data_IF_123236990540
#
_entry.id   IF_123236990540
#
_cell.length_a   1.000
_cell.length_b   1.000
_cell.length_c   1.000
_cell.angle_alpha   90.00
_cell.angle_beta   90.00
_cell.angle_gamma   90.00
#
_symmetry.space_group_name_H-M   'P 1'
#
loop_
_entity.id
_entity.type
_entity.pdbx_description
1 polymer ?
#
# COMPACT_ATOMS: atom_id res chain seq x y z
N UNK A 1 -48.45 46.62 -21.21
CA UNK A 1 -48.95 44.63 -20.53
C UNK A 1 -47.79 43.38 -20.87
N UNK A 2 -47.65 43.63 -21.97
CA UNK A 2 -46.60 42.74 -22.87
C UNK A 2 -45.03 42.96 -22.13
N UNK A 3 -44.58 43.98 -22.03
CA UNK A 3 -43.35 44.25 -21.66
C UNK A 3 -43.33 44.20 -20.35
N UNK A 4 -44.58 44.19 -19.06
CA UNK A 4 -44.27 44.00 -18.04
C UNK A 4 -44.04 42.13 -17.83
N UNK A 5 -44.82 41.46 -18.26
CA UNK A 5 -45.03 40.01 -18.45
C UNK A 5 -43.47 39.43 -18.75
N UNK A 6 -43.05 39.96 -19.13
CA UNK A 6 -41.49 39.52 -19.79
C UNK A 6 -40.20 39.75 -18.73
N UNK A 7 -40.47 41.23 -18.15
CA UNK A 7 -39.26 41.29 -17.30
C UNK A 7 -39.94 40.41 -16.05
N UNK A 8 -40.97 40.24 -15.46
CA UNK A 8 -41.24 39.31 -14.53
C UNK A 8 -41.19 37.72 -14.49
N UNK A 9 -41.18 37.74 -15.94
CA UNK A 9 -40.50 35.83 -16.59
C UNK A 9 -39.43 36.19 -16.54
N UNK A 10 -38.37 37.26 -16.63
CA UNK A 10 -37.19 37.02 -16.77
C UNK A 10 -36.17 37.11 -15.22
N UNK A 11 -37.16 37.69 -14.43
CA UNK A 11 -36.64 38.04 -13.14
C UNK A 11 -36.89 36.48 -12.37
N UNK A 12 -37.97 35.79 -12.56
CA UNK A 12 -38.71 34.47 -12.13
C UNK A 12 -37.79 33.59 -12.62
N UNK A 13 -37.39 33.74 -13.50
CA UNK A 13 -36.21 32.85 -14.37
C UNK A 13 -34.55 32.76 -13.47
N UNK A 14 -34.30 33.92 -13.19
CA UNK A 14 -33.30 34.41 -12.65
C UNK A 14 -33.29 33.77 -11.23
N UNK A 15 -34.23 34.04 -10.47
CA UNK A 15 -34.49 33.67 -9.79
C UNK A 15 -34.35 32.14 -9.20
N UNK A 16 -35.06 31.48 -9.85
CA UNK A 16 -34.80 30.43 -10.01
C UNK A 16 -33.83 29.64 -10.53
N UNK A 17 -32.64 29.98 -10.85
CA UNK A 17 -31.87 30.10 -11.52
C UNK A 17 -30.49 29.74 -10.43
N UNK A 18 -30.54 31.15 -10.17
CA UNK A 18 -29.99 31.10 -8.28
C UNK A 18 -30.24 30.32 -7.27
N UNK A 19 -31.72 30.13 -7.59
CA UNK A 19 -31.93 29.19 -6.24
C UNK A 19 -31.58 27.71 -6.67
N UNK A 20 -31.93 27.38 -7.68
CA UNK A 20 -31.16 25.92 -8.05
C UNK A 20 -29.68 25.58 -8.24
N UNK A 21 -29.00 27.16 -8.08
CA UNK A 21 -27.37 26.89 -8.31
C UNK A 21 -27.11 26.98 -7.13
N UNK A 22 -27.87 27.62 -6.04
CA UNK A 22 -27.42 27.36 -4.64
C UNK A 22 -28.09 26.60 -3.50
N UNK A 23 -29.08 25.27 -4.26
CA UNK A 23 -29.25 24.46 -3.11
C UNK A 23 -27.65 23.57 -3.32
N UNK A 24 -26.44 23.79 -2.70
CA UNK A 24 -25.83 23.04 -2.01
C UNK A 24 -26.50 21.75 -1.66
N UNK A 25 -26.54 20.79 -2.66
CA UNK A 25 -25.87 19.48 -2.76
C UNK A 25 -25.49 19.09 -1.12
N UNK A 26 -25.84 19.09 -0.04
CA UNK A 26 -25.22 18.94 1.10
C UNK A 26 -24.14 17.37 0.53
N UNK A 27 -22.72 17.70 0.81
CA UNK A 27 -22.06 16.24 0.11
C UNK A 27 -22.33 15.11 0.73
N UNK A 28 -22.63 14.71 0.44
CA UNK A 28 -22.98 13.55 0.90
C UNK A 28 -21.15 13.22 1.46
N UNK A 29 -20.96 13.11 2.46
CA UNK A 29 -19.40 13.16 2.83
C UNK A 29 -19.08 11.58 2.34
N UNK A 30 -17.97 11.83 1.30
CA UNK A 30 -17.60 10.77 0.64
C UNK A 30 -17.18 9.51 1.51
N UNK A 31 -16.86 8.20 2.07
CA UNK A 31 -16.63 7.40 2.95
C UNK A 31 -15.40 7.36 3.04
N UNK A 32 -14.95 7.80 4.07
CA UNK A 32 -13.26 7.74 4.84
C UNK A 32 -12.60 7.14 3.45
N UNK A 33 -11.85 8.06 2.46
CA UNK A 33 -10.70 7.27 2.05
C UNK A 33 -9.38 6.94 3.02
N UNK A 34 -9.40 5.18 2.51
CA UNK A 34 -8.39 4.57 3.18
C UNK A 34 -7.40 5.19 2.84
N UNK A 35 -6.32 5.32 3.88
CA UNK A 35 -4.96 6.12 2.99
C UNK A 35 -3.57 5.83 4.05
N UNK A 36 -3.11 4.27 3.52
CA UNK A 36 -2.19 3.78 3.73
C UNK A 36 -1.18 4.31 3.73
N UNK A 37 -0.29 3.73 4.64
CA UNK A 37 1.59 4.00 4.44
C UNK A 37 1.91 4.12 3.37
N UNK A 38 1.93 2.63 2.72
CA UNK A 38 2.18 1.64 1.63
C UNK A 38 1.23 1.33 0.92
N UNK A 39 1.35 1.34 -0.71
CA UNK A 39 0.28 0.97 -1.48
C UNK A 39 0.42 -0.46 -1.42
N UNK A 40 0.89 -1.28 -1.17
CA UNK A 40 0.83 -2.94 -1.09
C UNK A 40 1.33 -2.94 0.49
N UNK A 41 0.22 -3.49 1.01
CA UNK A 41 0.59 -4.54 3.20
C UNK A 41 0.38 -5.08 2.70
N UNK A 42 0.54 -6.49 2.58
CA UNK A 42 0.41 -7.95 2.39
C UNK A 42 0.88 -8.81 3.66
N UNK A 43 0.80 -10.11 3.73
CA UNK A 43 0.82 -11.45 4.88
C UNK A 43 0.96 -12.34 3.81
N UNK A 44 2.08 -13.04 3.85
CA UNK A 44 1.87 -14.09 3.63
C UNK A 44 1.37 -15.40 4.02
N UNK A 45 1.14 -15.91 3.48
CA UNK A 45 0.42 -17.32 3.54
C UNK A 45 1.60 -19.08 3.31
N UNK A 46 2.36 -18.97 3.05
CA UNK A 46 2.98 -19.74 2.52
C UNK A 46 3.00 -21.00 3.29
N UNK A 47 2.90 -20.78 3.99
CA UNK A 47 3.22 -22.28 5.36
C UNK A 47 1.67 -23.42 4.96
N UNK A 48 0.99 -22.49 4.79
CA UNK A 48 -0.89 -23.21 4.53
C UNK A 48 -0.98 -23.02 3.52
N UNK A 49 -0.42 -22.50 2.17
CA UNK A 49 -1.30 -22.49 1.32
C UNK A 49 0.17 -22.98 0.25
N UNK A 50 1.06 -23.26 0.42
CA UNK A 50 2.21 -24.33 -0.25
C UNK A 50 2.22 -25.28 0.24
N UNK A 51 3.48 -25.36 1.90
CA UNK A 51 3.91 -26.48 2.39
C UNK A 51 2.50 -27.38 2.59
N UNK A 52 1.65 -27.32 2.97
CA UNK A 52 -0.03 -28.45 2.96
C UNK A 52 -0.50 -28.33 2.25
N UNK A 53 -0.29 -27.91 0.91
CA UNK A 53 -1.19 -28.10 -0.66
C UNK A 53 -1.31 -29.23 -1.09
N UNK A 54 -0.27 -29.98 -0.76
CA UNK A 54 -0.34 -32.03 -1.29
C UNK A 54 -1.34 -32.66 -0.71
N UNK A 55 -1.02 -32.15 0.66
CA UNK A 55 -1.85 -32.79 2.04
C UNK A 55 -3.47 -32.50 2.14
N UNK A 56 -3.57 -31.01 1.81
CA UNK A 56 -4.96 -30.49 1.97
C UNK A 56 -6.00 -29.92 0.91
N UNK A 57 -5.02 -30.95 -0.70
CA UNK A 57 -6.25 -30.64 -1.47
C UNK A 57 -7.24 -30.95 -1.58
N UNK A 58 -7.40 -32.01 -1.11
CA UNK A 58 -8.34 -32.84 -1.03
C UNK A 58 -9.45 -32.73 0.19
N UNK A 59 -8.91 -32.27 1.07
CA UNK A 59 -10.09 -31.90 2.43
C UNK A 59 -10.83 -30.78 2.38
N UNK A 60 -12.02 -30.62 1.99
CA UNK A 60 -12.82 -29.63 2.44
C UNK A 60 -12.70 -28.56 3.51
N UNK A 61 -12.82 -29.77 4.75
CA UNK A 61 -13.02 -29.01 6.20
C UNK A 61 -12.00 -28.21 6.38
N UNK A 62 -10.83 -28.20 5.81
CA UNK A 62 -9.52 -26.96 5.43
C UNK A 62 -10.21 -25.65 5.12
N UNK A 63 -11.34 -25.64 4.17
CA UNK A 63 -11.80 -24.09 3.91
C UNK A 63 -11.89 -23.17 5.10
N UNK A 64 -12.06 -23.85 6.41
CA UNK A 64 -12.76 -22.95 7.52
C UNK A 64 -11.00 -22.27 8.25
N UNK A 65 -10.07 -23.16 7.28
CA UNK A 65 -9.03 -22.72 8.10
C UNK A 65 -7.88 -21.81 6.87
N UNK A 66 -8.78 -21.87 5.98
CA UNK A 66 -8.56 -20.31 4.66
C UNK A 66 -8.97 -19.56 4.96
N UNK A 67 -10.43 -19.56 5.26
CA UNK A 67 -11.36 -18.21 5.50
C UNK A 67 -10.91 -17.45 6.83
N UNK A 68 -10.48 -18.55 7.69
CA UNK A 68 -10.24 -17.51 9.08
C UNK A 68 -8.70 -16.86 8.66
N UNK A 69 -8.12 -17.46 8.15
CA UNK A 69 -6.39 -16.76 8.15
C UNK A 69 -6.61 -15.76 6.88
N UNK A 70 -7.26 -15.77 5.94
CA UNK A 70 -7.49 -14.72 5.37
C UNK A 70 -8.19 -13.28 6.05
N UNK A 71 -10.00 -13.97 6.73
CA UNK A 71 -10.11 -12.81 7.49
C UNK A 71 -9.60 -12.22 8.27
N UNK A 72 -8.61 -12.93 9.26
CA UNK A 72 -8.00 -12.49 10.29
C UNK A 72 -7.27 -11.04 9.51
N UNK A 73 -6.38 -11.70 8.27
CA UNK A 73 -5.32 -11.01 7.28
C UNK A 73 -6.24 -9.44 6.85
N UNK A 74 -7.42 -9.80 6.47
CA UNK A 74 -8.31 -8.41 6.08
C UNK A 74 -8.78 -7.56 7.75
N UNK A 75 -8.62 -8.06 8.68
CA UNK A 75 -9.29 -7.25 9.41
C UNK A 75 -7.98 -6.50 10.11
N UNK A 76 -6.82 -6.76 9.83
CA UNK A 76 -5.42 -5.95 10.34
C UNK A 76 -5.68 -4.67 9.44
N UNK A 77 -5.89 -4.58 8.05
CA UNK A 77 -6.06 -3.63 7.27
C UNK A 77 -5.29 -3.72 6.09
N UNK A 78 -4.46 -5.34 5.91
CA UNK A 78 -3.91 -5.47 4.50
C UNK A 78 -4.49 -5.17 3.22
N UNK A 79 -3.86 -5.11 2.73
CA UNK A 79 -4.61 -4.54 1.17
C UNK A 79 -4.53 -5.80 0.08
N UNK A 80 -3.26 -7.07 0.54
CA UNK A 80 -3.09 -7.98 -0.14
C UNK A 80 -3.15 -9.18 0.68
N UNK A 81 -3.02 -10.36 0.04
CA UNK A 81 -2.49 -11.30 0.84
C UNK A 81 -1.51 -12.11 -0.29
N UNK A 82 -0.68 -12.79 0.09
CA UNK A 82 0.23 -13.26 -0.49
C UNK A 82 -0.08 -14.97 -0.45
N UNK A 83 -0.17 -15.50 -2.01
CA UNK A 83 -0.42 -17.02 -1.89
C UNK A 83 0.50 -18.04 -2.41
N UNK A 84 0.87 -18.81 -1.83
CA UNK A 84 2.30 -19.49 -2.59
C UNK A 84 2.21 -20.96 -3.02
N UNK A 85 0.61 -21.62 -3.31
CA UNK A 85 0.33 -22.57 -3.79
C UNK A 85 0.54 -22.47 -5.34
N UNK A 86 1.62 -24.05 -5.60
CA UNK A 86 2.29 -23.75 -6.63
C UNK A 86 1.04 -23.90 -8.08
N UNK A 87 1.56 -23.61 -9.45
CA UNK A 87 0.85 -23.19 -10.51
C UNK A 87 0.63 -24.38 -10.86
N UNK A 88 1.00 -25.76 -11.03
CA UNK A 88 1.13 -27.23 -11.59
C UNK A 88 -0.69 -26.89 -11.50
N UNK A 89 -1.42 -27.42 -12.44
CA UNK A 89 -2.78 -27.83 -12.66
C UNK A 89 -3.46 -28.81 -11.77
N UNK A 90 -2.69 -29.51 -11.02
CA UNK A 90 -3.22 -30.43 -9.81
C UNK A 90 -3.46 -29.75 -8.64
N UNK A 91 -2.84 -28.76 -8.49
CA UNK A 91 -2.60 -27.54 -7.65
C UNK A 91 -3.86 -26.24 -7.64
N UNK A 92 -4.43 -26.21 -8.70
CA UNK A 92 -5.05 -25.19 -8.78
C UNK A 92 -6.07 -25.24 -8.40
N UNK A 93 -6.97 -26.83 -7.96
CA UNK A 93 -8.49 -26.61 -7.13
C UNK A 93 -8.13 -25.76 -5.91
N UNK A 94 -6.74 -26.07 -5.39
CA UNK A 94 -6.41 -25.43 -3.72
C UNK A 94 -6.11 -23.88 -3.85
N UNK A 95 -5.46 -23.75 -5.39
CA UNK A 95 -4.99 -22.08 -5.04
C UNK A 95 -6.43 -21.09 -5.34
N UNK A 96 -7.66 -21.89 -6.35
CA UNK A 96 -8.91 -21.05 -6.16
C UNK A 96 -9.36 -20.72 -5.12
N UNK A 97 -9.63 -22.11 -3.58
CA UNK A 97 -10.20 -22.03 -2.23
C UNK A 97 -9.48 -20.92 -1.92
N UNK A 98 -8.04 -20.60 -2.28
CA UNK A 98 -7.43 -19.33 -1.40
C UNK A 98 -7.46 -17.66 -2.02
N UNK A 99 -7.60 -17.98 -3.12
CA UNK A 99 -8.44 -16.89 -4.27
C UNK A 99 -9.66 -16.28 -4.05
N UNK A 100 -10.33 -17.30 -3.65
CA UNK A 100 -11.97 -17.55 -3.62
C UNK A 100 -11.90 -16.64 -1.82
N UNK A 101 -11.64 -16.70 -0.85
CA UNK A 101 -11.47 -16.71 0.36
C UNK A 101 -10.79 -14.88 0.15
N UNK A 102 -9.92 -14.56 -0.59
CA UNK A 102 -9.05 -13.68 -0.55
C UNK A 102 -10.39 -12.27 -1.27
N UNK A 103 -10.95 -13.06 -2.13
CA UNK A 103 -11.83 -11.87 -2.72
C UNK A 103 -12.96 -11.44 -1.60
N UNK A 104 -13.83 -12.71 -0.63
CA UNK A 104 -14.88 -12.72 0.23
C UNK A 104 -14.17 -11.85 0.93
N UNK A 105 -12.93 -11.30 1.29
CA UNK A 105 -12.39 -10.16 2.49
C UNK A 105 -12.33 -9.19 1.57
N UNK A 106 -12.36 -9.29 0.33
CA UNK A 106 -12.05 -7.67 -0.49
C UNK A 106 -10.61 -7.27 -0.82
N UNK A 107 -9.69 -8.33 -0.41
CA UNK A 107 -8.19 -8.27 -0.58
C UNK A 107 -8.04 -8.58 -1.77
N UNK A 108 -6.75 -7.88 -2.41
CA UNK A 108 -6.09 -8.38 -3.82
C UNK A 108 -5.46 -9.62 -3.31
N UNK A 109 -4.50 -9.81 -4.33
CA UNK A 109 -4.05 -11.06 -4.32
C UNK A 109 -2.71 -10.96 -4.88
N UNK A 110 -1.66 -11.30 -3.81
CA UNK A 110 -0.59 -11.56 -4.62
C UNK A 110 0.10 -13.02 -5.03
N UNK A 111 0.07 -13.93 -6.35
CA UNK A 111 0.33 -14.66 -6.72
C UNK A 111 1.98 -14.65 -6.17
N UNK A 112 2.41 -15.70 -5.42
CA UNK A 112 3.65 -15.66 -4.92
C UNK A 112 3.75 -17.66 -4.91
N UNK A 113 3.51 -17.96 -5.85
CA UNK A 113 4.16 -19.43 -5.63
C UNK A 113 4.77 -19.56 -7.06
N UNK A 114 5.01 -20.78 -7.31
CA UNK A 114 6.09 -21.74 -8.86
C UNK A 114 5.36 -23.05 -9.01
N UNK A 115 5.72 -22.99 -10.29
CA UNK A 115 5.70 -24.32 -11.04
C UNK A 115 6.79 -25.11 -9.82
N UNK A 116 5.74 -26.53 -9.33
CA UNK A 116 6.76 -27.51 -8.22
C UNK A 116 8.32 -27.73 -9.22
N UNK A 117 8.09 -27.96 -10.55
CA UNK A 117 9.56 -28.62 -10.89
C UNK A 117 10.52 -27.53 -11.09
N UNK A 118 10.34 -26.28 -10.88
CA UNK A 118 11.46 -25.27 -10.77
C UNK A 118 12.18 -25.76 -9.65
N UNK A 119 11.96 -25.75 -8.42
CA UNK A 119 12.98 -26.57 -6.97
C UNK A 119 12.77 -27.99 -7.16
N UNK A 120 12.16 -28.67 -7.84
CA UNK A 120 11.55 -30.04 -7.31
C UNK A 120 10.80 -30.52 -6.55
N UNK A 121 9.62 -29.76 -6.03
CA UNK A 121 9.08 -30.08 -4.97
C UNK A 121 8.13 -31.33 -5.50
N UNK A 122 7.97 -31.77 -4.43
CA UNK A 122 6.74 -32.88 -4.43
C UNK A 122 7.21 -33.83 -5.51
N UNK A 123 8.25 -34.21 -5.35
CA UNK A 123 9.39 -35.09 -6.47
C UNK A 123 8.60 -34.84 -7.69
N UNK A 124 8.72 -33.88 -8.55
CA UNK A 124 8.13 -33.31 -9.85
C UNK A 124 9.93 -33.26 -10.09
N UNK A 125 9.76 -33.60 -11.67
CA UNK A 125 11.39 -32.98 -12.50
C UNK A 125 11.58 -31.79 -12.67
N UNK A 126 12.82 -31.49 -12.48
CA UNK A 126 13.72 -30.14 -13.02
C UNK A 126 13.12 -29.39 -14.21
N UNK A 127 12.74 -28.52 -14.35
CA UNK A 127 12.19 -27.46 -14.87
C UNK A 127 13.58 -26.84 -15.47
N UNK A 128 13.43 -26.31 -17.25
CA UNK A 128 14.71 -24.95 -17.23
C UNK A 128 13.84 -23.95 -17.45
N UNK A 129 14.92 -23.05 -17.69
CA UNK A 129 14.14 -21.32 -17.52
C UNK A 129 13.64 -21.35 -18.74
N UNK A 130 13.34 -21.63 -20.36
CA UNK A 130 12.57 -21.65 -20.95
C UNK A 130 10.98 -22.25 -20.68
N UNK A 131 11.52 -23.58 -20.04
CA UNK A 131 10.68 -24.28 -20.25
C UNK A 131 9.04 -23.38 -18.69
N UNK A 132 10.05 -22.74 -17.86
CA UNK A 132 9.11 -22.16 -16.78
C UNK A 132 8.10 -20.90 -17.62
N UNK A 133 9.34 -20.12 -18.04
CA UNK A 133 8.39 -18.98 -18.97
C UNK A 133 7.31 -19.43 -19.75
N UNK A 134 7.43 -20.65 -20.43
CA UNK A 134 6.05 -21.38 -21.47
C UNK A 134 5.22 -21.45 -20.67
N UNK A 135 5.75 -21.98 -19.40
CA UNK A 135 4.64 -22.73 -18.81
C UNK A 135 3.37 -21.80 -18.17
N UNK A 136 4.45 -20.49 -17.28
CA UNK A 136 3.71 -19.27 -16.84
C UNK A 136 2.94 -18.92 -17.90
N UNK A 137 3.36 -18.40 -19.52
CA UNK A 137 2.36 -18.00 -19.98
C UNK A 137 1.11 -18.19 -20.24
N UNK A 138 1.18 -20.38 -20.31
CA UNK A 138 0.34 -21.25 -20.48
C UNK A 138 -0.39 -20.89 -19.03
N UNK A 139 -0.25 -20.58 -18.50
CA UNK A 139 -1.24 -20.85 -16.68
C UNK A 139 -1.96 -19.32 -17.00
N UNK A 140 -1.50 -18.17 -17.09
CA UNK A 140 -1.75 -17.20 -16.79
C UNK A 140 -2.84 -16.85 -18.03
N UNK A 141 -2.86 -17.37 -19.48
CA UNK A 141 -3.55 -17.45 -20.35
C UNK A 141 -4.73 -18.53 -20.11
N UNK A 142 -4.75 -19.47 -19.33
CA UNK A 142 -5.46 -20.63 -19.47
C UNK A 142 -6.35 -20.54 -18.43
N UNK A 143 -6.29 -19.26 -17.52
CA UNK A 143 -6.71 -19.38 -15.90
C UNK A 143 -6.99 -17.80 -15.92
N UNK A 144 -7.31 -16.85 -16.65
CA UNK A 144 -7.69 -15.97 -16.40
C UNK A 144 -8.76 -15.36 -15.76
N UNK A 145 -9.53 -16.04 -15.08
CA UNK A 145 -10.52 -15.93 -14.15
C UNK A 145 -10.12 -16.14 -12.87
N UNK A 146 -8.53 -16.48 -12.34
CA UNK A 146 -7.99 -16.13 -11.90
C UNK A 146 -7.62 -14.61 -10.96
N UNK A 147 -7.33 -14.01 -11.87
CA UNK A 147 -6.64 -12.78 -12.03
C UNK A 147 -7.96 -11.77 -11.92
N UNK A 148 -7.77 -10.74 -11.12
CA UNK A 148 -8.36 -9.15 -11.27
C UNK A 148 -7.49 -7.85 -11.48
N UNK A 149 -7.80 -6.86 -11.53
CA UNK A 149 -7.06 -5.77 -11.76
C UNK A 149 -6.39 -5.20 -10.24
N UNK A 150 -5.29 -4.90 -10.02
CA UNK A 150 -4.62 -4.69 -8.93
C UNK A 150 -3.86 -5.63 -8.48
N UNK A 151 -3.92 -7.15 -8.36
CA UNK A 151 -3.35 -8.26 -8.35
C UNK A 151 -1.73 -7.89 -8.59
N UNK A 152 -0.89 -9.24 -8.13
CA UNK A 152 0.46 -9.16 -8.32
C UNK A 152 0.61 -10.48 -8.59
N UNK A 153 1.50 -10.93 -9.39
CA UNK A 153 1.92 -12.10 -9.80
C UNK A 153 3.16 -11.86 -10.18
N UNK A 154 3.82 -13.17 -9.43
CA UNK A 154 5.40 -13.76 -9.55
C UNK A 154 5.48 -14.85 -9.77
N UNK A 155 6.15 -15.11 -10.86
CA UNK A 155 5.93 -16.60 -11.67
C UNK A 155 7.14 -17.77 -10.97
N UNK A 156 8.27 -16.81 -9.92
CA UNK A 156 9.43 -17.32 -9.69
C UNK A 156 9.35 -16.04 -8.25
N UNK A 157 9.02 -16.75 -7.27
CA UNK A 157 9.67 -16.20 -5.75
C UNK A 157 10.81 -16.95 -5.43
N UNK A 158 11.88 -16.03 -5.27
CA UNK A 158 13.71 -16.79 -4.85
C UNK A 158 13.99 -17.57 -5.60
N UNK A 159 14.09 -17.10 -7.39
CA UNK A 159 14.48 -17.96 -8.61
C UNK A 159 15.25 -18.61 -8.13
N UNK A 160 16.38 -18.20 -7.22
CA UNK A 160 17.84 -18.65 -7.03
C UNK A 160 17.37 -20.21 -6.66
N UNK A 161 16.36 -20.21 -6.14
CA UNK A 161 16.31 -21.49 -5.21
C UNK A 161 15.76 -22.80 -6.11
N UNK A 162 15.47 -22.57 -6.93
CA UNK A 162 15.85 -23.80 -8.49
C UNK A 162 16.32 -23.44 -9.56
N UNK A 163 15.64 -23.83 -11.24
CA UNK A 163 16.13 -24.04 -12.43
C UNK A 163 17.75 -23.88 -12.26
N UNK A 164 18.69 -23.80 -13.13
CA UNK A 164 20.18 -23.43 -13.16
C UNK A 164 20.79 -23.27 -11.35
N UNK A 165 19.74 -22.55 -10.67
CA UNK A 165 20.16 -22.62 -9.48
C UNK A 165 21.07 -21.14 -9.13
N UNK A 166 21.11 -20.95 -7.89
CA UNK A 166 22.30 -19.47 -7.13
C UNK A 166 22.85 -18.67 -8.08
N UNK A 167 22.71 -17.86 -8.55
CA UNK A 167 24.28 -17.18 -9.50
C UNK A 167 25.11 -16.61 -9.19
N UNK A 168 25.67 -16.42 -7.59
CA UNK A 168 26.55 -16.33 -7.20
C UNK A 168 27.41 -17.70 -6.61
N UNK A 169 26.77 -19.14 -7.04
CA UNK A 169 27.07 -20.67 -6.94
C UNK A 169 27.59 -21.16 -8.41
N UNK A 170 26.60 -20.49 -9.38
CA UNK A 170 26.80 -20.85 -11.05
C UNK A 170 27.39 -19.70 -11.43
N UNK A 171 28.01 -18.43 -11.08
CA UNK A 171 28.33 -18.06 -11.67
C UNK A 171 27.40 -16.99 -12.74
N UNK A 172 26.41 -17.73 -13.10
CA UNK A 172 25.37 -17.02 -14.42
C UNK A 172 24.72 -16.04 -13.88
N UNK A 173 25.48 -14.87 -13.58
CA UNK A 173 25.18 -13.66 -13.52
C UNK A 173 23.57 -12.97 -15.00
N UNK A 174 24.37 -13.47 -16.04
CA UNK A 174 23.94 -12.69 -16.78
C UNK A 174 22.85 -13.48 -17.65
N UNK A 175 22.83 -14.69 -17.21
CA UNK A 175 21.76 -15.35 -17.84
C UNK A 175 20.05 -15.43 -16.94
N UNK A 176 21.32 -15.49 -15.50
CA UNK A 176 19.96 -15.06 -14.49
C UNK A 176 18.92 -13.57 -14.36
N UNK A 177 19.95 -12.31 -14.37
CA UNK A 177 19.48 -11.16 -15.20
C UNK A 177 18.49 -11.11 -16.58
N UNK A 178 19.03 -11.98 -17.65
CA UNK A 178 18.18 -11.97 -19.38
C UNK A 178 16.71 -12.89 -18.25
N UNK A 179 16.98 -13.86 -17.70
CA UNK A 179 15.87 -14.54 -17.48
C UNK A 179 14.63 -13.73 -16.91
N UNK A 180 14.92 -13.29 -16.04
CA UNK A 180 14.20 -12.43 -14.76
C UNK A 180 13.30 -11.63 -16.20
N UNK A 181 14.56 -10.69 -17.03
CA UNK A 181 14.19 -9.55 -17.86
C UNK A 181 12.53 -10.03 -19.32
N UNK A 182 13.18 -11.72 -19.33
CA UNK A 182 12.06 -12.50 -20.29
C UNK A 182 10.64 -12.29 -19.62
N UNK A 183 10.71 -13.27 -18.67
CA UNK A 183 10.23 -13.44 -17.61
C UNK A 183 8.98 -12.25 -17.49
N UNK A 184 9.13 -11.25 -17.00
CA UNK A 184 8.52 -9.62 -16.81
C UNK A 184 7.96 -9.68 -17.97
N UNK A 185 8.94 -9.30 -19.25
CA UNK A 185 8.24 -9.18 -20.94
C UNK A 185 6.77 -10.08 -21.01
N UNK A 186 7.07 -10.96 -20.81
CA UNK A 186 5.95 -12.35 -20.95
C UNK A 186 4.93 -12.23 -20.68
N UNK A 187 5.23 -11.82 -18.93
CA UNK A 187 3.98 -12.10 -18.02
C UNK A 187 2.89 -10.64 -18.29
N UNK A 188 3.88 -9.43 -18.74
CA UNK A 188 3.06 -8.25 -18.41
C UNK A 188 2.71 -8.35 -19.99
N UNK A 189 3.61 -8.64 -21.17
CA UNK A 189 2.40 -9.10 -22.45
C UNK A 189 1.18 -10.21 -22.43
N UNK A 190 1.08 -10.88 -21.53
CA UNK A 190 0.18 -11.96 -21.55
C UNK A 190 -0.83 -10.88 -20.46
N UNK A 191 -0.54 -10.57 -19.56
CA UNK A 191 -1.48 -9.71 -18.85
C UNK A 191 -2.79 -8.99 -20.27
N UNK A 192 -1.70 -8.38 -20.35
CA UNK A 192 -2.41 -7.08 -21.77
C UNK A 192 -3.20 -8.06 -22.16
N UNK A 193 -2.84 -9.53 -23.23
CA UNK A 193 -3.82 -9.86 -24.03
C UNK A 193 -4.81 -10.77 -23.08
N UNK A 194 -5.14 -10.69 -21.96
CA UNK A 194 -6.33 -11.14 -21.37
C UNK A 194 -6.96 -9.82 -20.49
N UNK A 195 -6.69 -8.74 -20.90
CA UNK A 195 -7.50 -7.54 -20.15
C UNK A 195 -7.18 -7.16 -18.93
N UNK A 196 -6.14 -7.54 -17.99
CA UNK A 196 -5.78 -7.44 -16.84
C UNK A 196 -4.82 -6.52 -16.36
N UNK A 197 -4.64 -6.00 -15.53
CA UNK A 197 -3.99 -4.75 -14.86
C UNK A 197 -3.13 -5.32 -13.77
N UNK A 198 -2.67 -6.63 -14.20
CA UNK A 198 -1.81 -7.03 -13.12
C UNK A 198 -0.31 -7.10 -13.04
N UNK A 199 0.05 -6.94 -11.29
CA UNK A 199 1.71 -6.31 -11.46
C UNK A 199 2.67 -7.59 -11.74
N UNK A 200 3.72 -7.42 -12.52
CA UNK A 200 4.29 -8.81 -12.80
C UNK A 200 5.81 -9.13 -12.46
N UNK A 201 6.20 -7.55 -12.05
CA UNK A 201 7.55 -7.60 -11.78
C UNK A 201 8.48 -7.27 -10.19
N UNK A 202 7.39 -8.08 -9.68
CA UNK A 202 7.68 -8.11 -8.05
C UNK A 202 8.39 -9.75 -7.65
N UNK A 203 9.46 -9.89 -8.62
CA UNK A 203 10.87 -10.87 -8.03
C UNK A 203 11.66 -11.21 -6.85
N UNK A 204 11.07 -11.68 -6.07
CA UNK A 204 11.39 -11.73 -4.55
C UNK A 204 12.77 -12.25 -4.66
N UNK A 205 13.87 -11.98 -4.27
CA UNK A 205 15.28 -12.57 -4.07
C UNK A 205 16.04 -12.28 -2.70
N UNK A 206 16.62 -12.87 -1.93
CA UNK A 206 17.89 -12.50 -0.77
C UNK A 206 18.16 -11.50 -1.37
N UNK A 207 18.33 -10.49 -0.04
CA UNK A 207 19.45 -9.39 0.01
C UNK A 207 20.72 -8.88 -0.87
N UNK A 208 21.42 -9.86 -0.76
CA UNK A 208 22.62 -10.38 -1.11
C UNK A 208 22.47 -10.88 -2.69
N UNK A 209 21.45 -11.42 -3.12
CA UNK A 209 21.57 -12.14 -4.86
C UNK A 209 21.19 -10.32 -5.23
N UNK A 210 20.15 -10.01 -4.81
CA UNK A 210 19.80 -8.64 -5.50
C UNK A 210 20.81 -7.68 -5.05
N UNK A 211 21.33 -7.16 -4.40
CA UNK A 211 22.69 -6.84 -4.81
C UNK A 211 23.70 -7.39 -5.71
N UNK A 212 23.90 -8.15 -6.55
CA UNK A 212 24.56 -9.02 -7.22
C UNK A 212 24.06 -8.77 -8.65
N UNK A 213 22.33 -9.03 -8.71
CA UNK A 213 21.74 -8.97 -9.86
C UNK A 213 21.26 -7.64 -10.34
N UNK A 214 20.43 -6.91 -8.98
CA UNK A 214 19.41 -5.83 -9.36
C UNK A 214 20.58 -4.28 -9.71
N UNK A 215 21.30 -4.11 -10.68
CA UNK A 215 22.24 -3.02 -11.23
C UNK A 215 20.77 -2.34 -12.02
N UNK A 216 21.24 -0.75 -12.18
CA UNK A 216 20.58 -0.16 -13.14
C UNK A 216 19.89 -0.10 -14.39
N UNK A 217 20.65 -0.91 -15.19
CA UNK A 217 19.82 -1.38 -16.38
C UNK A 217 18.84 -2.56 -16.33
N UNK A 218 19.25 -3.66 -15.55
CA UNK A 218 17.53 -4.71 -14.88
C UNK A 218 17.38 -3.95 -14.55
N UNK A 219 17.36 -3.24 -13.78
CA UNK A 219 16.01 -2.23 -12.22
C UNK A 219 15.19 -1.68 -13.49
N UNK A 220 15.81 -1.20 -14.61
CA UNK A 220 15.12 -0.10 -15.47
C UNK A 220 13.94 -1.36 -16.14
N UNK A 221 14.59 -2.39 -16.75
CA UNK A 221 13.99 -3.50 -18.05
C UNK A 221 13.21 -4.25 -17.02
N UNK A 222 13.12 -4.28 -15.45
CA UNK A 222 12.38 -4.74 -14.41
C UNK A 222 11.54 -3.65 -14.00
N UNK A 223 11.01 -2.33 -14.66
CA UNK A 223 9.98 -1.14 -13.96
C UNK A 223 10.44 -0.73 -12.81
N UNK A 224 11.40 -0.63 -12.46
CA UNK A 224 11.83 0.22 -11.76
C UNK A 224 11.96 -0.38 -10.14
N UNK A 225 11.56 -1.43 -9.61
CA UNK A 225 10.92 -1.84 -8.51
C UNK A 225 12.37 -3.01 -8.33
N UNK A 226 12.78 -3.32 -7.23
CA UNK A 226 13.70 -4.55 -6.78
C UNK A 226 12.64 -5.10 -5.40
N UNK A 227 12.58 -6.36 -5.41
CA UNK A 227 11.92 -7.02 -4.37
C UNK A 227 12.88 -7.69 -3.72
N UNK A 228 12.80 -7.95 -2.43
CA UNK A 228 13.61 -8.28 -1.47
C UNK A 228 13.11 -9.06 -0.50
N UNK A 229 13.95 -10.20 -0.40
CA UNK A 229 13.26 -11.05 0.69
C UNK A 229 15.00 -10.88 1.45
N UNK A 230 14.08 -10.23 2.72
CA UNK A 230 14.90 -9.53 3.92
C UNK A 230 14.93 -9.86 5.25
N UNK A 231 15.78 -10.67 5.77
CA UNK A 231 15.97 -10.85 7.44
C UNK A 231 17.27 -10.32 8.14
N UNK A 232 17.07 -9.52 8.99
CA UNK A 232 18.23 -8.85 9.29
C UNK A 232 18.28 -8.98 11.39
N UNK A 233 18.60 -8.39 11.99
CA UNK A 233 19.10 -8.45 13.48
C UNK A 233 18.42 -7.20 13.88
N UNK A 234 18.67 -5.86 13.09
CA UNK A 234 18.39 -4.96 13.65
C UNK A 234 17.32 -4.32 12.75
N UNK A 235 16.69 -3.49 12.94
CA UNK A 235 15.53 -2.48 12.41
C UNK A 235 16.35 -1.38 11.75
N UNK A 236 17.70 -0.77 11.91
CA UNK A 236 18.25 0.20 11.55
C UNK A 236 19.34 -0.31 10.61
N UNK A 237 19.88 -1.90 10.24
CA UNK A 237 20.17 -2.66 9.67
C UNK A 237 18.94 -2.52 8.41
N UNK A 238 17.90 -3.14 8.50
CA UNK A 238 17.15 -3.03 6.84
C UNK A 238 17.01 -1.84 6.79
N UNK A 239 16.90 -0.83 7.53
CA UNK A 239 16.53 -0.08 6.68
C UNK A 239 18.06 0.52 6.05
N UNK A 240 19.11 0.51 6.65
CA UNK A 240 20.36 1.23 5.19
C UNK A 240 20.61 -0.28 4.54
N UNK A 241 20.36 -1.24 4.41
CA UNK A 241 20.14 -2.26 3.58
C UNK A 241 19.15 -1.79 2.31
N UNK A 242 18.15 -1.19 2.19
CA UNK A 242 17.34 -1.04 1.72
C UNK A 242 17.70 0.17 0.85
N UNK A 243 18.35 1.25 1.62
CA UNK A 243 18.61 2.15 1.09
C UNK A 243 20.09 2.17 0.48
N UNK A 244 20.93 1.59 0.91
CA UNK A 244 22.21 0.56 -0.45
C UNK A 244 21.55 0.15 -1.70
N UNK A 245 20.47 -0.78 -1.73
CA UNK A 245 19.75 -1.57 -2.71
C UNK A 245 19.79 -0.64 -3.26
N UNK A 246 18.78 0.48 -3.04
CA UNK A 246 17.73 1.78 -3.52
C UNK A 246 18.77 1.99 -4.26
N UNK A 247 19.59 2.78 -4.11
CA UNK A 247 21.11 3.66 -4.34
C UNK A 247 21.67 2.86 -5.89
N UNK A 248 22.30 1.40 -5.13
CA UNK A 248 22.86 0.93 -6.14
C UNK A 248 22.18 0.06 -7.56
N UNK A 249 21.03 -0.01 -7.56
CA UNK A 249 19.84 -0.19 -8.14
C UNK A 249 19.75 0.83 -9.09
N UNK A 250 19.62 1.71 -8.45
CA UNK A 250 18.78 2.86 -9.08
C UNK A 250 16.88 2.86 -8.89
N UNK A 251 16.63 1.80 -8.47
CA UNK A 251 14.87 1.67 -8.12
C UNK A 251 14.61 1.71 -6.59
N UNK A 252 12.92 1.59 -6.75
CA UNK A 252 12.70 1.14 -5.22
C UNK A 252 12.80 -0.10 -5.14
N UNK A 253 12.68 0.12 -3.68
CA UNK A 253 12.31 -1.57 -2.92
C UNK A 253 11.08 -1.58 -2.53
N UNK A 254 10.84 -2.88 -2.46
CA UNK A 254 9.67 -3.82 -2.31
C UNK A 254 10.53 -4.99 -1.10
N UNK A 255 9.48 -4.75 -0.20
CA UNK A 255 9.66 -6.09 1.17
C UNK A 255 9.66 -6.87 0.47
N UNK A 256 9.78 -8.42 0.20
CA UNK A 256 9.05 -9.46 -0.81
C UNK A 256 8.66 -10.35 0.42
N UNK A 257 9.81 -10.44 1.50
CA UNK A 257 9.84 -10.91 2.99
C UNK A 257 10.26 -10.42 3.78
N UNK A 258 9.47 -9.87 4.59
CA UNK A 258 10.34 -9.07 5.89
C UNK A 258 9.93 -10.00 7.03
N UNK A 259 10.15 -10.38 8.34
CA UNK A 259 9.86 -10.76 9.64
C UNK A 259 10.84 -10.14 10.59
N UNK A 260 10.86 -11.13 11.98
CA UNK A 260 11.55 -10.60 12.67
C UNK A 260 13.24 -11.76 12.15
N UNK A 261 13.87 -11.43 12.94
CA UNK A 261 15.39 -11.78 12.64
C UNK A 261 15.02 -13.74 13.04
N UNK A 262 15.37 -14.58 12.52
CA UNK A 262 15.20 -16.18 12.08
C UNK A 262 15.86 -16.57 13.14
N UNK A 263 15.08 -17.19 13.96
CA UNK A 263 15.94 -17.92 15.14
C UNK A 263 17.44 -18.49 15.09
N UNK A 264 17.63 -19.55 13.75
CA UNK A 264 18.68 -20.39 13.25
C UNK A 264 19.99 -18.98 13.02
N UNK A 265 19.56 -17.98 12.46
CA UNK A 265 20.67 -16.75 11.90
C UNK A 265 20.83 -15.94 12.99
N UNK A 266 19.89 -15.43 14.04
CA UNK A 266 20.21 -14.36 15.09
C UNK A 266 19.31 -14.46 15.89
N UNK A 267 19.29 -15.80 16.48
CA UNK A 267 18.79 -16.22 17.84
C UNK A 267 17.02 -16.12 18.09
N UNK A 268 16.42 -16.74 19.03
CA UNK A 268 14.93 -16.27 19.00
C UNK A 268 14.35 -15.26 20.16
N UNK A 269 13.74 -15.17 19.20
CA UNK A 269 12.81 -13.53 19.93
C UNK A 269 11.49 -14.52 20.65
N UNK A 270 11.01 -13.85 21.86
CA UNK A 270 9.24 -14.06 22.49
C UNK A 270 8.90 -13.16 21.68
N UNK A 271 7.50 -13.23 21.60
CA UNK A 271 6.31 -12.97 21.13
C UNK A 271 6.70 -11.20 21.59
N UNK A 272 7.15 -10.39 22.51
CA UNK A 272 6.80 -9.31 23.09
C UNK A 272 8.03 -8.77 22.49
N UNK A 273 9.46 -9.16 22.37
CA UNK A 273 10.16 -9.11 21.70
C UNK A 273 10.09 -9.25 20.08
N UNK A 274 9.28 -10.10 19.65
CA UNK A 274 8.84 -10.13 18.35
C UNK A 274 8.28 -8.81 17.97
N UNK A 275 6.77 -8.28 18.51
CA UNK A 275 6.05 -7.36 18.53
C UNK A 275 7.10 -6.24 18.42
N UNK A 276 8.25 -6.00 19.61
CA UNK A 276 9.14 -4.63 19.82
C UNK A 276 9.79 -4.49 18.32
N UNK A 277 10.36 -5.58 17.96
CA UNK A 277 11.07 -5.12 16.82
C UNK A 277 10.26 -4.83 15.62
N UNK A 278 9.09 -5.59 15.49
CA UNK A 278 8.42 -5.35 14.20
C UNK A 278 7.90 -3.30 14.04
N UNK A 279 7.40 -2.86 15.62
CA UNK A 279 6.93 -1.91 16.24
C UNK A 279 8.16 -0.78 15.79
N UNK A 280 9.37 -1.52 16.08
CA UNK A 280 10.81 -0.34 15.52
C UNK A 280 10.96 -0.55 14.08
N UNK A 281 11.09 -1.40 13.57
CA UNK A 281 11.57 -1.54 12.50
C UNK A 281 10.51 -0.56 11.19
N UNK A 282 8.51 -0.70 11.29
CA UNK A 282 7.57 -0.09 10.61
C UNK A 282 8.00 1.15 11.14
N UNK A 283 8.53 2.23 12.23
CA UNK A 283 8.06 3.49 12.80
C UNK A 283 9.52 3.96 11.81
N UNK A 284 10.59 3.27 11.32
CA UNK A 284 11.68 3.53 10.51
C UNK A 284 11.63 3.74 9.03
N UNK A 285 10.41 2.19 8.59
CA UNK A 285 9.77 1.85 7.03
C UNK A 285 9.37 3.29 6.69
N UNK A 286 8.21 4.11 7.84
CA UNK A 286 7.26 4.71 7.15
C UNK A 286 8.13 6.39 6.37
N UNK A 287 9.03 5.84 7.45
CA UNK A 287 9.92 7.35 7.16
C UNK A 287 11.08 6.89 5.65
N UNK A 288 11.26 5.87 4.90
CA UNK A 288 12.30 5.43 4.41
C UNK A 288 11.14 5.34 2.72
N UNK A 289 11.63 6.58 2.17
CA UNK A 289 10.92 7.25 0.49
C UNK A 289 10.90 6.03 -0.42
N UNK A 290 12.48 4.62 -0.51
CA UNK A 290 12.52 4.36 -1.39
C UNK A 290 11.28 3.14 -1.44
N UNK A 291 11.51 2.44 -0.07
CA UNK A 291 10.05 1.40 0.41
C UNK A 291 8.73 1.86 -0.37
N UNK A 292 8.42 1.04 -1.24
CA UNK A 292 6.89 1.44 -2.15
C UNK A 292 5.65 0.27 -1.67
N UNK A 293 5.86 -0.74 -0.59
CA UNK A 293 5.08 -1.85 -0.10
C UNK A 293 6.51 -2.98 0.52
N UNK A 294 5.58 -3.80 1.38
CA UNK A 294 5.85 -4.78 2.49
C UNK A 294 5.04 -5.57 1.85
N UNK A 295 5.36 -7.20 2.65
CA UNK A 295 4.95 -8.70 2.92
C UNK A 295 5.48 -8.98 4.10
N UNK A 296 4.73 -9.57 5.00
CA UNK A 296 5.20 -10.00 6.07
C UNK A 296 5.11 -11.45 5.73
N UNK A 297 6.22 -12.19 6.56
CA UNK A 297 6.17 -13.75 6.64
C UNK A 297 6.54 -13.96 8.17
N UNK A 298 5.65 -14.59 8.63
CA UNK A 298 4.54 -15.23 8.14
C UNK A 298 3.06 -14.98 9.10
N UNK A 299 2.02 -15.43 8.21
CA UNK A 299 1.15 -15.54 9.03
C UNK A 299 0.46 -16.29 9.91
N UNK A 300 0.92 -17.82 9.62
CA UNK A 300 0.74 -19.26 10.92
C UNK A 300 1.76 -19.82 9.91
N UNK A 301 2.25 -20.79 10.73
CA UNK A 301 3.15 -21.94 10.88
C UNK A 301 4.52 -21.59 10.59
N UNK A 302 5.15 -20.34 10.72
CA UNK A 302 6.78 -20.21 10.74
C UNK A 302 7.14 -19.93 12.01
N UNK A 303 8.47 -19.66 12.05
CA UNK A 303 9.53 -19.10 13.19
C UNK A 303 8.85 -17.78 13.53
N UNK A 304 8.40 -16.90 13.02
CA UNK A 304 8.15 -15.57 12.66
C UNK A 304 6.44 -15.28 12.60
N UNK A 305 5.79 -16.24 13.19
CA UNK A 305 4.14 -16.12 12.65
C UNK A 305 3.45 -15.25 13.46
N UNK A 306 2.28 -14.75 12.92
CA UNK A 306 1.80 -13.76 13.97
C UNK A 306 0.67 -14.14 14.85
N UNK A 307 -0.14 -15.66 14.15
CA UNK A 307 -1.00 -16.07 14.47
C UNK A 307 -0.25 -17.40 15.16
N UNK A 308 -1.26 -17.99 16.55
CA UNK A 308 -0.86 -19.29 16.50
C UNK A 308 -1.44 -20.55 15.77
N UNK A 309 -1.19 -21.42 15.56
CA UNK A 309 -2.19 -22.75 14.84
C UNK A 309 -3.65 -22.29 15.36
N UNK A 310 -3.99 -22.01 16.33
CA UNK A 310 -5.92 -22.07 16.85
C UNK A 310 -6.08 -20.60 16.02
N UNK A 311 -5.31 -19.79 15.32
CA UNK A 311 -5.45 -18.44 14.72
C UNK A 311 -5.40 -17.09 16.08
N UNK A 312 -5.18 -17.80 16.96
CA UNK A 312 -5.42 -16.74 18.48
C UNK A 312 -4.20 -15.77 18.19
N UNK A 313 -4.65 -14.11 18.09
CA UNK A 313 -3.90 -13.06 17.75
C UNK A 313 -2.30 -12.68 18.56
N UNK A 314 -0.95 -13.03 18.33
CA UNK A 314 -0.06 -12.23 18.62
C UNK A 314 0.18 -11.27 18.91
N UNK A 315 0.93 -10.32 20.42
CA UNK A 315 1.11 -9.39 19.94
C UNK A 315 1.67 -8.21 18.70
N UNK A 316 2.52 -9.16 17.99
CA UNK A 316 2.62 -8.67 16.73
C UNK A 316 1.40 -8.25 15.40
N UNK A 317 0.34 -8.88 15.69
CA UNK A 317 -0.87 -8.75 14.81
C UNK A 317 -1.23 -7.20 15.49
N UNK A 318 -1.40 -6.71 16.34
CA UNK A 318 -1.65 -5.29 17.02
C UNK A 318 -0.88 -4.40 16.88
N UNK A 319 0.36 -4.47 16.04
CA UNK A 319 1.35 -3.46 15.86
C UNK A 319 1.43 -3.43 14.58
N UNK A 320 1.18 -4.58 13.42
CA UNK A 320 0.87 -4.70 12.04
C UNK A 320 -0.73 -3.80 11.91
N UNK A 321 -1.77 -4.16 12.48
CA UNK A 321 -2.84 -3.47 12.15
C UNK A 321 -2.52 -1.66 12.58
N UNK A 322 -2.03 -1.57 13.63
CA UNK A 322 -1.77 -0.42 14.04
C UNK A 322 -0.79 0.52 12.36
N UNK A 323 -0.47 0.15 12.19
CA UNK A 323 0.21 0.63 10.43
C UNK A 323 -0.63 0.22 9.58
N UNK A 324 -1.41 -1.23 9.23
CA UNK A 324 -1.97 -1.07 8.14
C UNK A 324 -3.26 -0.65 7.99
N UNK A 325 -3.79 -0.06 9.59
CA UNK A 325 -5.04 0.64 9.32
C UNK A 325 -4.59 1.99 10.52
N UNK A 326 -3.90 2.40 9.76
CA UNK A 326 -3.48 4.06 10.83
C UNK A 326 -4.87 4.71 10.51
N UNK A 327 -4.72 5.20 11.94
CA UNK A 327 -5.39 6.30 12.19
C UNK A 327 -5.59 7.64 10.89
N UNK A 328 -6.66 7.84 10.57
CA UNK A 328 -6.27 9.31 9.82
C UNK A 328 -6.70 10.71 10.67
N UNK A 329 -5.97 11.45 10.34
CA UNK A 329 -6.35 12.54 11.33
C UNK A 329 -6.75 13.55 9.95
N UNK A 330 -8.42 14.11 9.80
CA UNK A 330 -8.74 14.86 8.98
C UNK A 330 -8.66 16.69 9.83
N UNK A 331 -9.18 16.88 9.24
CA UNK A 331 -8.79 18.68 9.40
C UNK A 331 -9.40 19.85 8.74
N UNK A 332 -8.95 21.07 8.66
CA UNK A 332 -9.20 22.20 7.90
C UNK A 332 -7.95 23.63 8.46
N UNK A 333 -7.43 23.44 7.24
CA UNK A 333 -6.35 24.52 7.58
C UNK A 333 -7.33 25.74 7.10
N UNK A 334 -7.40 26.78 7.83
CA UNK A 334 -8.00 28.19 7.45
C UNK A 334 -7.18 29.27 7.95
N UNK A 335 -7.11 30.65 7.38
CA UNK A 335 -6.67 31.91 8.04
C UNK A 335 -7.44 32.57 9.21
N UNK A 336 -6.75 33.77 9.46
CA UNK A 336 -7.00 34.23 10.85
C UNK A 336 -8.71 35.16 10.72
N UNK A 337 -9.43 34.67 10.01
CA UNK A 337 -10.14 35.58 9.11
C UNK A 337 -11.34 33.76 8.71
N UNK A 338 -10.79 32.97 9.14
CA UNK A 338 -11.71 31.53 8.72
C UNK A 338 -11.87 31.41 7.13
N UNK A 339 -11.36 31.66 6.58
CA UNK A 339 -11.27 30.97 5.19
C UNK A 339 -9.99 29.86 4.72
N UNK A 340 -10.71 29.34 4.45
CA UNK A 340 -9.85 27.88 3.75
C UNK A 340 -8.67 28.39 3.19
N UNK A 341 -7.51 27.42 3.03
CA UNK A 341 -6.32 28.12 2.67
C UNK A 341 -5.84 26.15 1.73
N UNK A 342 -6.33 26.59 0.41
CA UNK A 342 -5.93 25.82 -0.49
C UNK A 342 -4.76 25.76 -0.54
N UNK A 343 -3.92 24.46 -0.89
CA UNK A 343 -2.35 23.84 -1.18
C UNK A 343 -1.88 24.05 -0.01
N UNK A 344 -2.33 24.49 1.01
CA UNK A 344 -1.26 24.44 2.29
C UNK A 344 -0.77 22.98 3.12
N UNK A 345 0.59 23.04 2.93
CA UNK A 345 1.42 21.86 3.93
C UNK A 345 0.64 21.54 4.78
N UNK A 346 0.48 20.08 5.43
CA UNK A 346 0.57 19.49 6.80
C UNK A 346 1.00 18.26 6.82
N UNK A 347 2.20 18.03 7.89
CA UNK A 347 3.48 17.70 8.00
C UNK A 347 2.86 16.81 9.50
N UNK A 348 3.03 15.79 9.45
CA UNK A 348 3.29 14.95 10.82
C UNK A 348 4.62 14.78 10.24
N UNK A 349 5.46 13.81 12.19
CA UNK A 349 6.64 13.37 11.72
C UNK A 349 7.11 12.44 10.90
N UNK A 350 5.84 11.43 10.13
CA UNK A 350 6.00 10.89 8.69
C UNK A 350 5.85 11.21 7.42
N UNK A 351 4.38 11.68 7.56
CA UNK A 351 3.77 11.97 6.37
C UNK A 351 3.55 13.44 6.18
N UNK A 352 3.53 14.14 5.11
CA UNK A 352 2.70 15.17 4.77
C UNK A 352 1.24 14.67 3.30
N UNK A 353 0.59 15.78 3.39
CA UNK A 353 -0.40 16.17 2.72
C UNK A 353 -0.43 17.38 2.34
N UNK A 354 -1.04 17.89 1.16
CA UNK A 354 -1.69 19.02 0.71
C UNK A 354 -3.42 19.38 0.72
N UNK A 355 -4.01 20.60 1.39
CA UNK A 355 -5.21 20.76 1.32
C UNK A 355 -5.84 21.05 0.22
N UNK A 356 -6.71 20.87 0.34
CA UNK A 356 -8.00 21.05 -1.30
C UNK A 356 -8.42 22.35 -1.88
N UNK A 357 -9.34 22.50 -2.32
CA UNK A 357 -10.17 24.02 -2.20
C UNK A 357 -10.79 24.38 -1.06
N UNK A 358 -11.20 23.81 -0.27
CA UNK A 358 -11.82 23.66 0.94
C UNK A 358 -11.20 24.06 2.06
N UNK A 359 -9.52 23.85 1.88
CA UNK A 359 -8.71 23.69 2.74
C UNK A 359 -8.74 22.37 4.21
N UNK A 360 -9.42 21.21 3.29
CA UNK A 360 -9.97 20.35 3.97
C UNK A 360 -8.08 19.42 3.77
N UNK A 361 -8.27 18.19 4.74
CA UNK A 361 -6.65 17.35 4.51
C UNK A 361 -7.24 16.49 5.14
N UNK A 362 -6.69 15.12 4.53
CA UNK A 362 -6.84 13.98 5.62
C UNK A 362 -5.26 13.74 5.68
N UNK A 363 -4.56 13.15 6.64
CA UNK A 363 -3.37 12.42 6.99
C UNK A 363 -3.60 11.56 8.24
N UNK A 364 -2.56 10.14 7.57
CA UNK A 364 -2.16 8.89 8.39
C UNK A 364 -1.13 9.45 9.07
N UNK A 365 -1.54 8.75 10.73
CA UNK A 365 -0.91 9.39 11.73
C UNK A 365 -0.52 8.18 12.16
N UNK A 366 0.31 7.74 12.75
CA UNK A 366 1.24 6.91 14.13
C UNK A 366 0.38 7.35 15.53
N UNK A 367 -0.15 6.69 16.69
CA UNK A 367 -0.65 6.66 17.81
C UNK A 367 0.64 7.59 18.61
N UNK A 368 1.43 7.68 18.20
CA UNK A 368 3.05 8.84 19.03
C UNK A 368 2.67 9.91 18.49
N UNK A 369 2.05 10.13 17.67
CA UNK A 369 2.17 11.59 16.64
C UNK A 369 1.54 12.80 17.62
N UNK A 370 2.45 13.44 18.22
CA UNK A 370 1.52 14.25 19.12
C UNK A 370 1.26 15.59 18.01
N UNK A 371 2.30 16.30 17.49
CA UNK A 371 1.84 17.16 16.66
C UNK A 371 1.95 17.12 15.09
N UNK A 372 1.14 18.22 14.64
CA UNK A 372 1.29 18.62 13.12
C UNK A 372 1.40 19.87 12.57
N UNK A 373 2.27 20.32 11.76
CA UNK A 373 2.73 21.80 11.53
C UNK A 373 2.02 21.76 9.71
N UNK A 374 1.08 22.99 9.91
CA UNK A 374 1.05 23.34 8.38
C UNK A 374 1.31 24.91 8.16
N UNK A 375 2.20 24.59 6.57
CA UNK A 375 2.88 25.76 6.08
C UNK A 375 1.76 25.99 4.76
N UNK A 376 1.86 27.34 4.52
CA UNK A 376 1.15 27.80 3.15
C UNK A 376 1.91 29.51 2.78
N UNK A 377 2.26 29.20 1.28
CA UNK A 377 2.68 30.66 0.90
C UNK A 377 2.44 31.80 1.72
N UNK A 378 3.21 32.47 1.47
CA UNK A 378 3.02 33.82 2.46
C UNK A 378 2.22 34.07 4.10
N UNK A 379 2.17 32.73 4.45
CA UNK A 379 1.45 32.51 6.10
C UNK A 379 2.86 32.56 6.97
N UNK A 380 2.60 32.36 8.51
CA UNK A 380 3.00 31.90 9.33
C UNK A 380 2.98 30.65 9.79
N UNK A 381 3.84 29.47 10.06
CA UNK A 381 3.60 28.24 9.99
C UNK A 381 3.43 27.82 11.49
N UNK A 382 2.31 26.89 11.63
CA UNK A 382 1.77 27.10 12.97
C UNK A 382 1.84 25.16 13.55
N UNK A 383 2.09 25.16 14.42
CA UNK A 383 2.28 23.79 15.34
C UNK A 383 1.18 23.77 15.94
N UNK A 384 0.34 22.29 15.87
CA UNK A 384 -1.13 22.01 16.74
C UNK A 384 -0.94 20.91 17.00
N UNK A 385 -0.99 20.42 18.14
CA UNK A 385 -1.12 19.48 19.43
C UNK A 385 -2.25 18.98 19.25
N UNK A 386 -1.75 17.36 18.60
CA UNK A 386 -3.21 16.57 18.52
C UNK A 386 -3.57 15.60 19.59
N UNK A 387 -4.81 15.73 20.51
CA UNK A 387 -5.42 14.93 21.19
C UNK A 387 -5.94 13.76 20.39
N UNK A 388 -5.42 13.01 21.20
CA UNK A 388 -5.71 11.16 21.12
C UNK A 388 -6.62 11.03 20.84
N UNK A 389 -7.92 11.52 21.08
CA UNK A 389 -8.98 11.24 20.73
C UNK A 389 -9.61 12.11 19.47
N UNK A 390 -9.36 13.27 18.91
CA UNK A 390 -9.54 14.40 17.75
C UNK A 390 -9.24 13.25 16.53
N UNK A 391 -9.95 13.41 15.80
CA UNK A 391 -10.05 12.58 14.39
C UNK A 391 -10.36 14.26 13.99
N UNK A 392 -10.77 14.70 14.20
CA UNK A 392 -11.34 16.20 12.93
C UNK A 392 -10.18 17.18 14.05
N UNK A 393 -9.46 18.09 13.34
CA UNK A 393 -9.04 19.80 13.88
C UNK A 393 -8.70 20.69 12.93
N UNK A 394 -9.07 22.01 13.69
CA UNK A 394 -8.76 23.40 12.57
C UNK A 394 -7.38 23.60 12.67
N UNK A 395 -6.87 24.20 11.78
CA UNK A 395 -5.37 24.75 12.08
C UNK A 395 -5.53 25.89 11.12
N UNK A 396 -5.14 26.97 12.42
CA UNK A 396 -5.18 28.50 12.19
C UNK A 396 -3.90 29.06 11.68
N UNK A 397 -3.39 29.14 10.52
CA UNK A 397 -2.52 29.60 10.14
C UNK A 397 -2.91 31.27 9.71
N UNK A 398 -1.81 32.38 10.19
CA UNK A 398 -1.85 33.44 10.19
C UNK A 398 -1.16 34.22 9.09
N UNK A 399 -1.64 35.01 8.35
CA UNK A 399 -1.14 35.50 7.07
C UNK A 399 0.27 36.54 7.06
N UNK A 400 1.23 36.76 6.97
CA UNK A 400 2.50 37.16 6.70
C UNK A 400 2.12 39.00 6.36
N UNK A 401 1.93 39.46 6.92
CA UNK A 401 1.99 40.99 6.47
C UNK A 401 3.21 41.74 6.76
N UNK A 402 3.36 42.31 5.49
CA UNK A 402 4.65 43.71 4.81
C UNK A 402 4.76 44.39 6.03
N UNK A 403 3.19 45.01 6.17
CA UNK A 403 3.33 46.32 7.04
C UNK A 403 1.46 46.64 7.32
N UNK A 404 1.57 47.29 8.58
CA UNK A 404 -0.11 47.30 9.19
C UNK A 404 -0.74 47.98 8.13
N UNK A 405 -1.12 48.63 7.45
CA UNK A 405 -1.69 49.10 6.50
C UNK A 405 -2.01 48.06 5.58
N UNK A 406 -1.43 47.17 5.11
CA UNK A 406 -1.60 45.82 4.16
C UNK A 406 -3.24 44.94 5.22
N UNK A 407 -2.63 45.03 6.68
CA UNK A 407 -3.48 44.00 7.77
C UNK A 407 -4.83 45.11 7.49
N UNK A 408 -4.67 46.16 7.94
CA UNK A 408 -5.97 46.80 8.03
C UNK A 408 -6.55 46.39 6.51
N UNK A 409 -6.06 46.91 6.06
CA UNK A 409 -6.88 46.58 3.84
C UNK A 409 -7.64 45.14 4.01
N UNK A 410 -6.59 44.51 4.48
CA UNK A 410 -7.26 42.44 4.46
C UNK A 410 -8.48 42.42 5.61
N UNK A 411 -8.35 42.94 6.91
CA UNK A 411 -9.18 43.19 7.52
C UNK A 411 -11.00 43.81 6.87
N UNK A 412 -10.37 45.36 6.20
CA UNK A 412 -11.76 46.08 5.94
C UNK A 412 -12.10 45.03 4.43
N UNK A 413 -11.70 44.34 3.78
CA UNK A 413 -12.19 43.53 2.95
C UNK A 413 -13.27 42.21 3.45
N UNK A 414 -12.84 41.75 4.58
CA UNK A 414 -13.66 40.75 5.08
C UNK A 414 -14.39 41.78 6.18
N UNK A 415 -14.75 42.79 6.36
CA UNK A 415 -15.88 43.05 6.85
C UNK A 415 -17.21 43.86 5.73
N UNK A 416 -16.93 44.13 4.61
CA UNK A 416 -17.18 44.43 3.10
C UNK A 416 -17.68 43.23 2.72
N UNK A 417 -17.25 42.09 2.51
CA UNK A 417 -17.66 40.96 2.04
C UNK A 417 -19.11 39.96 2.90
N UNK A 418 -18.68 40.41 4.10
CA UNK A 418 -19.87 40.18 5.39
C UNK A 418 -21.21 41.26 5.29
N UNK A 419 -20.70 42.32 5.19
CA UNK A 419 -22.01 43.39 4.52
C UNK A 419 -22.95 43.47 3.47
N UNK A 420 -21.78 42.60 2.32
CA UNK A 420 -22.26 42.13 0.88
C UNK A 420 -23.13 41.01 1.14
N UNK A 421 -22.97 40.06 1.81
CA UNK A 421 -23.79 38.97 2.03
C UNK A 421 -24.96 39.20 3.06
N UNK A 422 -25.09 40.18 3.93
CA UNK A 422 -26.01 40.44 4.80
C UNK A 422 -27.00 40.86 3.76
N UNK A 423 -26.69 41.94 3.01
CA UNK A 423 -27.43 42.99 2.34
C UNK A 423 -28.04 41.82 1.48
N UNK A 424 -27.53 41.23 0.89
CA UNK A 424 -28.20 39.98 -0.47
C UNK A 424 -29.72 39.31 0.30
N UNK A 425 -29.33 38.89 1.30
CA UNK A 425 -30.16 38.07 2.18
C UNK A 425 -31.51 39.22 2.70
N UNK A 426 -31.29 40.69 2.92
CA UNK A 426 -32.54 41.33 2.87
C UNK A 426 -33.15 41.92 2.07
N UNK A 427 -33.38 41.51 0.62
CA UNK A 427 -33.93 41.72 -0.82
C UNK A 427 -34.33 40.81 -0.95
N UNK A 428 -34.43 39.33 -0.03
CA UNK A 428 -35.71 38.68 -0.02
C UNK A 428 -37.28 38.50 0.75
#
# INVERSE_FOLDING_TARGET
MKRAVIITLFIAFITLWVVTKNIDHAAIPEPLSFIPWWNIQSVDTMKYSRDLTAEKINDPSFDSVIDQQVRDIAEIGATHVAIATPYDEEFLPFLKRWVSAARKYGLLVWFRGNFSGWEGWFGYPKISRDEHVVKTQNFILNHSDLFQDGDIFSGCPECENGGPGDPRQTGDVNGYRKFLITEYEVTKNTFTKIWKRVTSNYFSMNGDIARLIMDKPTTTALGGVVTIDHYVNTPERLVSDIREIAAQSGGKIFLGEFGVPIPDIHGKLNDKEQAQWIADALEKLVNEPSLVGLNYWVGVGGSTQIWDGEGNPKPAVFVLRAYFNPRVLEGTVIDQYKRPIKNAEVLSSHKNTMTDLSGHFSLPIIERDRQVTAFADGYTNTEHTIDKNSQYISIIIEKKYNNQLQMILDRLQVLFSKLVKLASFSSL
#
